data_IF_709879967845
#
_entry.id   IF_709879967845
#
_cell.length_a   1.000
_cell.length_b   1.000
_cell.length_c   1.000
_cell.angle_alpha   90.00
_cell.angle_beta   90.00
_cell.angle_gamma   90.00
#
_symmetry.space_group_name_H-M   'P 1'
#
loop_
_entity.id
_entity.type
_entity.pdbx_description
1 polymer ?
#
# COMPACT_ATOMS: atom_id res chain seq x y z
N UNK A 1 22.18 18.17 -10.68
CA UNK A 1 21.06 17.94 -10.66
C UNK A 1 21.16 16.62 -9.88
N UNK A 2 20.22 16.18 -8.75
CA UNK A 2 20.01 15.07 -7.89
C UNK A 2 19.02 15.39 -8.37
N UNK A 3 18.80 13.94 -9.25
CA UNK A 3 18.05 13.25 -9.23
C UNK A 3 17.51 12.08 -8.20
N UNK A 4 16.24 12.28 -7.19
CA UNK A 4 16.46 11.47 -6.24
C UNK A 4 15.71 10.18 -6.65
N UNK A 5 16.33 9.27 -6.51
CA UNK A 5 16.05 7.86 -6.98
C UNK A 5 15.07 7.26 -6.12
N UNK A 6 13.93 7.49 -6.34
CA UNK A 6 12.46 7.17 -5.45
C UNK A 6 12.74 5.47 -5.89
N UNK A 7 13.15 5.04 -4.96
CA UNK A 7 12.70 3.69 -4.89
C UNK A 7 11.15 3.16 -5.34
N UNK A 8 11.48 2.50 -5.99
CA UNK A 8 9.67 2.04 -6.72
C UNK A 8 9.31 1.35 -5.22
N UNK A 9 8.02 2.17 -4.98
CA UNK A 9 7.16 1.58 -4.00
C UNK A 9 5.81 0.48 -4.42
N UNK A 10 5.94 -0.65 -3.81
CA UNK A 10 4.88 -1.67 -3.74
C UNK A 10 3.97 -1.30 -2.65
N UNK A 11 2.58 -1.66 -3.34
CA UNK A 11 1.83 -1.46 -2.40
C UNK A 11 1.10 -2.82 -2.53
N UNK A 12 0.43 -3.55 -1.74
CA UNK A 12 -0.15 -4.52 -1.33
C UNK A 12 -0.99 -4.68 -0.51
N UNK A 13 -2.13 -5.66 -0.34
CA UNK A 13 -3.22 -6.28 0.36
C UNK A 13 -3.63 -7.27 -0.03
N UNK A 14 -4.69 -7.55 1.87
CA UNK A 14 -5.60 -8.97 0.98
C UNK A 14 -6.78 -8.57 1.34
N UNK A 15 -7.40 -9.18 0.13
CA UNK A 15 -8.59 -8.66 0.04
C UNK A 15 -9.30 -10.48 -0.39
N UNK A 16 -9.95 -10.87 0.60
CA UNK A 16 -10.81 -12.13 1.21
C UNK A 16 -10.16 -13.17 1.38
N UNK A 17 -8.72 -13.69 0.43
CA UNK A 17 -8.09 -14.99 0.55
C UNK A 17 -6.94 -14.23 -0.80
N UNK A 18 -7.03 -13.21 -1.27
CA UNK A 18 -6.01 -12.87 -2.29
C UNK A 18 -5.56 -11.73 -1.84
N UNK A 19 -4.00 -11.51 -2.25
CA UNK A 19 -3.29 -10.60 -2.36
C UNK A 19 -3.14 -9.77 -3.65
N UNK A 20 -3.66 -8.54 -3.60
CA UNK A 20 -3.49 -7.78 -4.44
C UNK A 20 -2.67 -6.83 -4.80
N UNK A 21 -2.03 -6.59 -5.75
CA UNK A 21 -0.79 -5.62 -5.82
C UNK A 21 -1.40 -4.35 -6.45
N UNK A 22 -0.84 -3.29 -5.94
CA UNK A 22 -1.40 -1.68 -6.21
C UNK A 22 -0.14 -0.77 -6.47
N UNK A 23 -0.36 -0.30 -7.81
CA UNK A 23 0.27 0.33 -8.49
C UNK A 23 0.47 1.92 -7.71
N UNK A 24 1.64 2.58 -7.67
CA UNK A 24 1.97 4.04 -6.73
C UNK A 24 1.01 4.80 -7.99
N UNK A 25 0.07 5.47 -7.47
CA UNK A 25 -0.63 6.31 -8.17
C UNK A 25 0.27 7.76 -8.29
N UNK A 26 1.13 8.05 -7.80
CA UNK A 26 2.42 8.98 -7.68
C UNK A 26 2.85 9.27 -6.86
N UNK A 27 4.32 9.56 -6.92
CA UNK A 27 5.39 9.67 -6.21
C UNK A 27 5.40 10.67 -5.22
N UNK A 28 4.77 11.29 -5.60
CA UNK A 28 4.52 12.27 -4.73
C UNK A 28 3.32 12.37 -3.18
N UNK A 29 3.20 11.19 -3.48
CA UNK A 29 1.92 10.71 -2.46
C UNK A 29 2.85 10.14 -0.87
N UNK A 30 2.14 10.25 -0.05
CA UNK A 30 2.82 9.55 1.27
C UNK A 30 1.56 8.24 1.02
N UNK A 31 1.98 7.22 1.84
CA UNK A 31 1.33 5.80 1.79
C UNK A 31 0.00 6.08 2.23
N UNK A 32 -0.48 6.77 3.37
CA UNK A 32 -1.87 7.53 3.85
C UNK A 32 -2.51 7.70 2.62
N UNK A 33 -1.74 8.65 1.63
CA UNK A 33 -2.60 9.42 0.58
C UNK A 33 -2.70 7.90 -0.92
N UNK A 34 -2.00 6.98 -0.88
CA UNK A 34 -2.15 6.29 -1.94
C UNK A 34 -3.38 5.47 -0.86
N UNK A 35 -3.22 5.31 0.24
CA UNK A 35 -4.48 3.89 0.97
C UNK A 35 -6.15 4.52 0.67
N UNK A 36 -5.77 6.26 0.85
CA UNK A 36 -7.07 6.79 0.79
C UNK A 36 -7.29 6.83 -0.62
N UNK A 37 -6.56 7.89 -1.92
CA UNK A 37 -7.02 7.37 -3.18
C UNK A 37 -7.86 5.56 -3.56
N UNK A 38 -7.07 4.65 -2.88
CA UNK A 38 -7.56 3.24 -2.94
C UNK A 38 -8.47 2.93 -2.69
N UNK A 39 -9.01 3.08 -1.14
CA UNK A 39 -10.05 3.50 -0.53
C UNK A 39 -11.62 3.32 -1.35
N UNK A 40 -11.63 4.74 -2.26
CA UNK A 40 -12.46 4.84 -2.64
C UNK A 40 -13.40 3.74 -3.59
N UNK A 41 -11.76 3.12 -4.17
CA UNK A 41 -12.57 1.57 -5.18
C UNK A 41 -12.55 0.37 -4.11
N UNK A 42 -11.75 -0.07 -3.14
CA UNK A 42 -11.31 -1.13 -2.04
C UNK A 42 -12.13 -0.06 -0.94
N UNK A 43 -13.49 -0.28 -0.45
CA UNK A 43 -13.73 0.64 0.95
C UNK A 43 -13.16 -0.18 1.95
N UNK A 44 -12.59 -1.66 2.16
CA UNK A 44 -12.09 -2.53 2.88
C UNK A 44 -10.54 -1.68 3.18
N UNK A 45 -10.14 -0.85 2.66
CA UNK A 45 -9.09 -0.22 2.88
C UNK A 45 -9.40 1.43 3.54
N UNK A 46 -10.30 1.91 3.72
CA UNK A 46 -10.83 2.69 4.63
C UNK A 46 -10.84 2.67 5.98
N UNK A 47 -10.58 1.36 6.46
CA UNK A 47 -10.19 0.77 8.22
C UNK A 47 -9.12 0.10 7.74
N UNK A 48 -8.16 0.53 6.86
CA UNK A 48 -6.66 -0.65 6.48
C UNK A 48 -5.79 -0.01 7.49
N UNK A 49 -4.93 -0.50 8.15
CA UNK A 49 -3.67 0.33 8.77
C UNK A 49 -3.12 -0.40 7.38
N UNK A 50 -1.41 0.94 7.49
CA UNK A 50 -0.31 0.46 6.76
C UNK A 50 1.02 0.15 7.84
N UNK A 51 1.12 -1.33 7.20
CA UNK A 51 2.27 -1.75 7.64
C UNK A 51 3.68 -2.01 6.77
N UNK A 52 4.79 -1.51 7.41
CA UNK A 52 5.94 -1.28 6.28
C UNK A 52 6.35 0.31 7.03
N UNK A 53 7.42 0.98 6.34
CA UNK A 53 8.12 0.13 4.94
C UNK A 53 9.21 -1.38 5.03
N UNK A 54 8.66 -1.65 4.03
CA UNK A 54 9.78 -2.66 3.99
C UNK A 54 10.70 -2.91 3.24
N UNK A 55 11.44 -2.32 2.95
CA UNK A 55 12.63 -2.38 1.78
C UNK A 55 13.52 -3.84 1.66
N UNK A 56 13.01 -4.31 -0.05
CA UNK A 56 13.27 -5.71 -0.21
C UNK A 56 13.74 -5.10 -1.92
N UNK A 57 14.97 -5.65 -2.45
CA UNK A 57 15.47 -5.93 -3.79
C UNK A 57 15.00 -4.63 -4.25
N UNK A 58 15.69 -3.50 -3.80
CA UNK A 58 15.33 -1.75 -4.34
C UNK A 58 14.42 -1.80 -4.25
N UNK A 59 13.26 -2.15 -3.85
CA UNK A 59 11.71 -1.41 -3.50
C UNK A 59 11.29 -1.17 -2.11
N UNK A 60 10.41 -0.26 -1.89
CA UNK A 60 10.14 -0.19 -0.84
C UNK A 60 8.56 -0.23 -0.95
N UNK A 61 8.30 -1.45 -0.04
CA UNK A 61 7.02 -2.40 0.32
C UNK A 61 6.28 -2.22 1.25
N UNK A 62 4.80 -1.62 1.08
CA UNK A 62 3.91 -1.62 1.93
C UNK A 62 2.82 -2.34 1.74
N UNK A 63 2.30 -2.55 3.03
CA UNK A 63 1.15 -3.47 3.06
C UNK A 63 -0.42 -2.82 3.80
N UNK A 64 -1.16 -3.00 3.08
CA UNK A 64 -2.50 -2.34 3.78
C UNK A 64 -3.14 -3.84 4.54
N UNK A 65 -3.17 -3.04 5.74
CA UNK A 65 -4.03 -4.28 6.59
C UNK A 65 -5.16 -4.02 7.04
N UNK A 66 -6.24 -4.65 6.55
CA UNK A 66 -7.66 -4.07 7.34
C UNK A 66 -7.78 -5.44 8.25
N UNK A 67 -8.38 -4.61 8.80
CA UNK A 67 -9.15 -5.09 10.16
C UNK A 67 -10.29 -6.21 9.93
N UNK A 68 -11.02 -6.23 8.55
CA UNK A 68 -11.74 -7.03 8.06
C UNK A 68 -11.51 -8.27 7.99
N UNK A 69 -11.16 -9.17 9.06
CA UNK A 69 -10.26 -10.86 8.68
C UNK A 69 -9.60 -11.20 10.06
N UNK A 70 -10.03 -10.71 11.21
CA UNK A 70 -9.55 -11.43 12.49
C UNK A 70 -11.29 -12.27 12.63
N UNK A 71 -11.78 -12.89 11.73
CA UNK A 71 -12.60 -13.98 12.29
C UNK A 71 -11.92 -15.57 13.12
N UNK A 72 -12.41 -14.86 14.10
CA UNK A 72 -11.51 -16.11 15.39
C UNK A 72 -11.91 -15.57 16.68
#
# INVERSE_FOLDING_TARGET
MLTANTLERIFTFRDKETDIKLADPSPSFSPEAVLNFYAQTYPILTTASIEGPVINDDAVQYKFVSQIGTKG
#
